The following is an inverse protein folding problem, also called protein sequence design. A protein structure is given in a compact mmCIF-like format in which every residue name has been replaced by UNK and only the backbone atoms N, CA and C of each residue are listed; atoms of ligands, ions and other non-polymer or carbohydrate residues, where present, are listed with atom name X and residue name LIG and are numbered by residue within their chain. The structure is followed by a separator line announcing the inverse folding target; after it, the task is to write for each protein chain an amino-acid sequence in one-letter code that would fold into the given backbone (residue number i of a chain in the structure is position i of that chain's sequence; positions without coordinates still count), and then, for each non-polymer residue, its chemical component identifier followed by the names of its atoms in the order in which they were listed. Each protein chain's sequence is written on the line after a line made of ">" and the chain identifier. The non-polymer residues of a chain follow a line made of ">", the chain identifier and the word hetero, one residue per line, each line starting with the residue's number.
data_IF_483244720399
#
_entry.id   IF_483244720399
#
_cell.length_a   1.000
_cell.length_b   1.000
_cell.length_c   1.000
_cell.angle_alpha   90.00
_cell.angle_beta   90.00
_cell.angle_gamma   90.00
#
_symmetry.space_group_name_H-M   'P 1'
#
loop_
_entity.id
_entity.type
_entity.pdbx_description
1 polymer ?
#
# COMPACT_ATOMS: atom_id res chain seq x y z
N UNK A 1 25.47 16.89 7.59
CA UNK A 1 26.45 16.41 6.85
C UNK A 1 27.73 16.39 7.48
N UNK A 2 28.50 15.16 8.00
CA UNK A 2 29.31 14.68 7.84
C UNK A 2 30.90 14.93 7.66
N UNK A 3 31.43 15.63 6.50
CA UNK A 3 32.05 15.72 6.09
C UNK A 3 32.98 16.46 5.95
N UNK A 4 34.33 16.18 5.78
CA UNK A 4 35.70 16.84 5.40
C UNK A 4 35.60 17.42 3.88
N UNK A 5 36.32 18.61 3.86
CA UNK A 5 36.86 19.25 2.28
C UNK A 5 37.50 18.32 1.21
N UNK A 6 37.91 17.51 2.27
CA UNK A 6 38.56 16.33 1.09
C UNK A 6 37.56 15.42 1.06
N UNK A 7 36.73 14.98 1.53
CA UNK A 7 35.39 14.15 1.54
C UNK A 7 34.64 14.89 0.10
N UNK A 8 34.34 16.63 0.41
CA UNK A 8 33.40 16.81 -0.92
C UNK A 8 34.12 16.81 -1.66
N UNK A 9 35.71 17.22 -2.32
CA UNK A 9 36.15 17.21 -3.19
C UNK A 9 36.03 16.02 -4.08
N UNK A 10 36.85 14.71 -3.27
CA UNK A 10 36.34 13.48 -3.71
C UNK A 10 35.08 13.19 -4.20
N UNK A 11 34.53 12.85 -3.49
CA UNK A 11 32.96 12.95 -3.90
C UNK A 11 32.31 14.17 -5.10
N UNK A 12 32.49 15.22 -5.17
CA UNK A 12 32.66 15.86 -6.39
C UNK A 12 32.76 15.36 -8.03
N UNK A 13 34.21 14.85 -7.28
CA UNK A 13 34.84 13.95 -8.39
C UNK A 13 34.80 13.08 -9.08
N UNK A 14 33.97 12.10 -8.03
CA UNK A 14 33.41 10.82 -8.42
C UNK A 14 32.08 10.75 -9.24
N UNK A 15 31.01 11.86 -8.93
CA UNK A 15 30.50 12.15 -9.47
C UNK A 15 30.72 12.77 -11.19
N UNK A 16 31.19 13.82 -11.18
CA UNK A 16 31.54 14.39 -12.54
C UNK A 16 32.41 13.43 -13.66
N UNK A 17 33.00 12.33 -13.08
CA UNK A 17 33.50 11.07 -13.54
C UNK A 17 32.34 10.17 -13.86
N UNK A 18 31.26 10.09 -13.65
CA UNK A 18 29.85 9.52 -13.14
C UNK A 18 30.55 7.82 -12.85
N UNK A 19 31.08 7.83 -11.81
CA UNK A 19 31.62 6.96 -10.66
C UNK A 19 30.94 6.35 -9.97
N UNK A 20 30.49 5.62 -9.30
CA UNK A 20 29.53 5.12 -7.78
C UNK A 20 29.97 5.77 -6.55
N UNK A 21 29.38 6.50 -6.04
CA UNK A 21 29.70 6.97 -4.47
C UNK A 21 29.97 5.63 -3.52
N UNK A 22 30.87 5.30 -2.90
CA UNK A 22 31.03 4.65 -1.64
C UNK A 22 30.16 4.55 -0.58
N UNK A 23 29.51 3.75 0.17
CA UNK A 23 28.61 3.68 0.89
C UNK A 23 29.27 4.42 1.98
N UNK A 24 30.37 4.71 2.47
CA UNK A 24 30.89 5.51 3.79
C UNK A 24 30.87 7.00 3.32
N UNK A 25 30.75 7.30 1.90
CA UNK A 25 30.51 8.75 1.84
C UNK A 25 28.73 8.87 2.15
N UNK A 26 28.38 7.94 1.35
CA UNK A 26 27.07 8.15 1.72
C UNK A 26 26.39 8.53 3.43
N UNK A 27 26.91 7.62 3.84
CA UNK A 27 26.61 7.26 5.28
C UNK A 27 26.73 8.83 6.18
N UNK A 28 28.29 9.29 5.58
CA UNK A 28 28.75 10.88 5.56
C UNK A 28 27.68 12.07 5.50
N UNK A 29 26.76 11.85 4.38
CA UNK A 29 26.06 12.52 3.54
C UNK A 29 24.73 12.77 4.55
N UNK A 30 24.42 11.48 5.52
CA UNK A 30 23.37 12.02 6.11
C UNK A 30 23.36 11.57 7.65
N UNK A 31 24.49 11.89 8.19
CA UNK A 31 25.21 11.40 9.30
C UNK A 31 24.57 11.87 10.66
N UNK A 32 24.15 13.31 10.31
CA UNK A 32 23.14 13.78 11.51
C UNK A 32 21.56 13.56 11.32
N UNK A 33 21.53 12.51 10.47
CA UNK A 33 19.57 11.96 10.46
C UNK A 33 19.55 10.53 11.14
N UNK A 34 19.06 10.96 12.23
CA UNK A 34 18.90 9.78 13.30
C UNK A 34 18.25 8.71 12.84
N UNK A 35 17.40 8.69 11.47
CA UNK A 35 16.53 7.67 10.66
C UNK A 35 17.23 6.85 10.34
N UNK A 36 16.65 5.85 10.80
CA UNK A 36 17.21 4.41 9.86
C UNK A 36 16.85 3.99 8.43
N UNK A 37 17.26 4.53 7.45
CA UNK A 37 17.39 4.72 6.12
C UNK A 37 17.19 2.95 5.41
N UNK A 38 16.57 2.46 5.06
CA UNK A 38 16.82 0.93 4.02
C UNK A 38 17.20 1.76 2.72
N UNK A 39 18.07 1.51 2.01
CA UNK A 39 18.27 2.12 0.75
C UNK A 39 18.79 0.62 -0.37
N UNK A 40 17.96 0.95 -1.49
CA UNK A 40 18.34 -0.63 -2.55
C UNK A 40 17.65 0.45 -4.02
N UNK A 41 18.41 -0.08 -4.98
CA UNK A 41 18.29 0.04 -6.37
C UNK A 41 17.02 0.09 -6.82
N UNK A 42 16.47 1.35 -7.21
CA UNK A 42 15.19 1.83 -7.53
C UNK A 42 14.21 1.67 -6.93
N UNK A 43 14.52 1.89 -5.57
CA UNK A 43 13.10 2.59 -4.14
C UNK A 43 12.83 3.45 -4.95
N UNK A 44 11.62 3.44 -4.93
CA UNK A 44 10.46 4.61 -5.03
C UNK A 44 10.04 5.07 -4.05
N UNK A 45 9.55 6.67 -3.76
CA UNK A 45 9.11 7.13 -2.97
C UNK A 45 7.83 7.76 -3.34
N UNK A 46 7.42 7.66 -4.91
CA UNK A 46 6.11 7.97 -4.99
C UNK A 46 5.08 7.49 -5.22
N UNK A 47 4.13 7.96 -3.95
CA UNK A 47 2.91 7.28 -3.62
C UNK A 47 2.00 7.45 -4.94
N UNK A 48 1.50 6.24 -5.39
CA UNK A 48 0.24 6.54 -6.43
C UNK A 48 -1.18 7.13 -5.37
N UNK A 49 -1.17 8.28 -6.06
CA UNK A 49 -2.79 9.14 -5.70
C UNK A 49 -3.67 9.58 -6.92
N UNK A 50 -4.43 8.06 -7.41
CA UNK A 50 -5.32 8.49 -8.89
C UNK A 50 -6.31 7.82 -8.13
N UNK A 51 -7.66 8.18 -8.44
CA UNK A 51 -8.96 7.86 -8.16
C UNK A 51 -9.28 7.44 -9.82
N UNK A 52 -9.56 6.19 -10.04
CA UNK A 52 -10.51 5.52 -11.41
C UNK A 52 -11.44 4.98 -11.26
N UNK A 53 -12.34 4.65 -12.13
CA UNK A 53 -13.38 3.71 -11.97
C UNK A 53 -12.93 2.43 -12.17
N UNK A 54 -13.90 1.85 -10.85
CA UNK A 54 -13.28 0.67 -11.54
C UNK A 54 -14.16 -0.13 -13.03
N UNK A 55 -13.24 -1.13 -13.86
CA UNK A 55 -13.55 -1.74 -15.01
C UNK A 55 -14.49 -2.92 -14.56
N UNK A 56 -14.38 -3.57 -13.57
CA UNK A 56 -15.53 -5.19 -12.74
C UNK A 56 -15.21 -4.57 -11.67
N UNK A 57 -16.18 -4.78 -11.16
CA UNK A 57 -16.94 -5.09 -9.88
C UNK A 57 -17.50 -6.33 -9.40
N UNK A 58 -17.38 -7.28 -8.99
CA UNK A 58 -18.89 -7.96 -8.81
C UNK A 58 -19.02 -7.61 -7.13
N UNK A 59 -20.26 -7.70 -7.24
CA UNK A 59 -21.00 -7.54 -5.74
C UNK A 59 -21.38 -8.73 -5.19
N UNK A 60 -20.92 -9.50 -4.58
CA UNK A 60 -21.32 -10.78 -3.90
C UNK A 60 -21.76 -10.83 -3.05
N UNK A 61 -23.65 -11.04 -2.84
CA UNK A 61 -24.28 -10.33 -1.71
C UNK A 61 -25.65 -11.78 -1.78
N UNK A 62 -24.92 -12.54 -2.16
CA UNK A 62 -25.69 -13.81 -2.14
C UNK A 62 -25.31 -14.45 -0.40
N UNK A 63 -26.29 -15.17 0.21
CA UNK A 63 -26.34 -15.67 1.49
C UNK A 63 -26.07 -17.25 0.71
N UNK A 64 -25.38 -17.76 1.05
CA UNK A 64 -24.87 -19.11 1.31
C UNK A 64 -26.17 -19.93 1.81
N UNK A 65 -26.99 -20.40 0.31
CA UNK A 65 -28.15 -20.51 0.79
C UNK A 65 -27.55 -22.35 1.67
N UNK A 66 -27.89 -22.08 3.55
CA UNK A 66 -27.14 -22.91 4.47
C UNK A 66 -28.35 -24.12 3.45
N UNK A 67 -27.36 -24.83 3.52
CA UNK A 67 -28.17 -26.71 3.85
C UNK A 67 -28.23 -26.54 4.88
N UNK A 68 -29.86 -27.22 4.54
CA UNK A 68 -30.80 -27.25 6.44
C UNK A 68 -30.08 -27.62 7.39
N UNK A 69 -28.98 -26.97 8.46
CA UNK A 69 -28.45 -27.58 9.07
C UNK A 69 -28.82 -26.75 10.39
N UNK A 70 -29.25 -26.60 11.32
CA UNK A 70 -29.61 -26.07 12.74
C UNK A 70 -29.80 -24.48 12.67
N UNK A 71 -30.74 -24.01 12.46
CA UNK A 71 -31.32 -22.99 12.73
C UNK A 71 -31.04 -22.21 14.07
N UNK A 72 -30.34 -22.78 14.97
CA UNK A 72 -30.31 -22.25 16.70
C UNK A 72 -28.90 -22.06 16.96
N UNK A 73 -28.23 -22.41 16.46
CA UNK A 73 -26.65 -21.70 17.13
C UNK A 73 -25.66 -20.54 16.24
N UNK A 74 -25.91 -20.17 15.25
CA UNK A 74 -25.60 -18.93 14.69
C UNK A 74 -26.53 -18.04 14.86
N UNK A 75 -25.81 -16.45 14.92
CA UNK A 75 -26.00 -15.29 15.35
C UNK A 75 -26.60 -14.64 13.75
N UNK A 76 -28.21 -14.41 13.84
CA UNK A 76 -28.56 -13.88 12.84
C UNK A 76 -28.31 -12.42 12.32
N UNK A 77 -27.44 -11.75 13.45
CA UNK A 77 -27.21 -10.40 13.42
C UNK A 77 -26.27 -9.99 11.81
N UNK A 78 -25.22 -11.00 11.30
CA UNK A 78 -24.55 -10.61 10.39
C UNK A 78 -25.39 -10.89 9.21
N UNK A 79 -26.77 -11.13 8.72
CA UNK A 79 -26.96 -11.45 7.54
C UNK A 79 -27.25 -9.33 7.48
N UNK A 80 -26.94 -9.23 6.13
CA UNK A 80 -26.72 -7.67 5.63
C UNK A 80 -28.25 -7.57 5.13
N UNK A 81 -29.56 -6.83 5.53
CA UNK A 81 -30.28 -6.50 4.91
C UNK A 81 -30.75 -5.75 3.80
N UNK A 82 -29.28 -4.55 3.18
CA UNK A 82 -29.57 -3.77 2.56
C UNK A 82 -27.76 -3.18 2.30
N UNK A 83 -27.50 -3.00 0.99
CA UNK A 83 -26.52 -2.32 0.64
C UNK A 83 -25.33 -3.84 0.09
N UNK A 84 -24.28 -3.20 0.09
CA UNK A 84 -23.35 -4.75 0.01
C UNK A 84 -22.75 -5.36 1.11
N UNK A 85 -22.41 -6.60 1.06
CA UNK A 85 -21.25 -7.46 2.07
C UNK A 85 -19.95 -7.24 1.47
N UNK A 86 -19.93 -8.18 0.34
CA UNK A 86 -18.03 -8.49 -0.26
C UNK A 86 -18.64 -8.05 -1.65
N UNK A 87 -17.54 -7.29 -2.08
CA UNK A 87 -17.11 -6.96 -3.32
C UNK A 87 -15.85 -7.49 -4.24
N UNK A 88 -15.59 -8.15 -4.74
CA UNK A 88 -14.48 -8.82 -5.60
C UNK A 88 -14.12 -7.59 -7.17
N UNK A 89 -12.93 -7.15 -7.25
CA UNK A 89 -12.26 -6.36 -7.89
C UNK A 89 -11.26 -6.60 -8.23
N UNK A 90 -11.68 -6.73 -9.69
CA UNK A 90 -10.47 -7.16 -10.67
C UNK A 90 -9.52 -5.81 -11.55
N UNK A 91 -8.12 -6.19 -11.40
CA UNK A 91 -7.06 -5.37 -12.16
C UNK A 91 -5.98 -5.19 -11.26
N UNK A 92 -5.13 -4.20 -11.71
CA UNK A 92 -4.06 -3.86 -11.08
C UNK A 92 -4.27 -3.62 -9.20
N UNK A 93 -3.52 -3.98 -8.72
CA UNK A 93 -3.57 -3.94 -7.07
C UNK A 93 -3.09 -2.53 -6.92
N UNK A 94 -2.15 -1.65 -7.12
CA UNK A 94 -1.71 -0.52 -7.32
C UNK A 94 -2.66 0.92 -7.33
N UNK A 95 -3.05 0.51 -8.57
CA UNK A 95 -4.44 1.40 -8.93
C UNK A 95 -5.80 0.96 -8.26
N UNK A 96 -5.67 -0.18 -8.30
CA UNK A 96 -7.31 -0.83 -7.11
C UNK A 96 -6.85 0.00 -5.54
N UNK A 97 -5.73 -0.08 -4.92
CA UNK A 97 -5.69 0.57 -3.50
C UNK A 97 -5.59 1.81 -3.49
N UNK A 98 -5.18 2.40 -4.74
CA UNK A 98 -5.00 4.21 -4.81
C UNK A 98 -6.54 4.50 -5.16
N UNK A 99 -7.78 4.06 -5.17
CA UNK A 99 -8.92 4.24 -6.49
C UNK A 99 -9.90 3.82 -5.25
N UNK A 100 -9.43 3.34 -4.23
CA UNK A 100 -10.24 2.71 -2.56
C UNK A 100 -9.65 3.71 -1.15
N UNK A 101 -8.45 4.56 -1.47
CA UNK A 101 -8.38 5.26 -0.59
C UNK A 101 -8.59 6.62 -0.88
N UNK A 102 -9.05 6.92 -2.11
CA UNK A 102 -8.88 8.49 -2.46
C UNK A 102 -10.38 8.74 -3.55
N UNK A 103 -10.97 7.71 -3.80
CA UNK A 103 -11.94 7.43 -4.89
C UNK A 103 -13.26 7.52 -3.95
N UNK A 104 -14.88 7.37 -4.66
CA UNK A 104 -16.10 7.80 -3.94
C UNK A 104 -16.56 6.49 -3.30
N UNK A 105 -16.01 5.39 -3.55
CA UNK A 105 -15.86 4.14 -2.73
C UNK A 105 -15.28 4.09 -1.19
N UNK A 106 -14.21 5.32 -0.81
CA UNK A 106 -14.11 5.70 0.39
C UNK A 106 -14.67 5.47 1.05
N UNK A 107 -15.80 6.99 0.96
CA UNK A 107 -16.87 7.32 1.67
C UNK A 107 -17.74 6.07 2.21
N UNK A 108 -18.14 5.21 0.89
CA UNK A 108 -18.91 3.89 1.56
C UNK A 108 -18.49 2.89 2.48
N UNK A 109 -16.90 2.67 2.41
CA UNK A 109 -15.94 1.82 3.35
C UNK A 109 -16.28 2.59 4.97
N UNK A 110 -15.79 4.23 5.03
CA UNK A 110 -16.11 4.59 5.87
C UNK A 110 -17.83 4.30 6.69
N UNK A 111 -18.81 4.90 5.78
CA UNK A 111 -20.10 4.95 6.32
C UNK A 111 -20.42 3.43 6.78
N UNK A 112 -19.82 2.18 6.42
CA UNK A 112 -19.78 0.63 6.86
C UNK A 112 -18.58 0.30 7.80
N UNK A 113 -18.17 1.54 8.58
CA UNK A 113 -16.87 1.54 9.93
C UNK A 113 -15.42 1.10 9.08
N UNK A 114 -15.09 1.40 8.65
CA UNK A 114 -13.75 1.30 7.78
C UNK A 114 -13.30 0.08 7.36
N UNK A 115 -11.72 -0.45 7.18
CA UNK A 115 -11.47 -1.16 7.09
C UNK A 115 -10.71 -1.88 8.33
N UNK A 116 -10.77 -2.99 8.79
CA UNK A 116 -10.42 -3.60 10.16
C UNK A 116 -8.67 -4.27 10.33
N UNK A 117 -9.08 -4.87 9.00
CA UNK A 117 -7.76 -6.27 9.12
C UNK A 117 -7.24 -5.94 7.03
N UNK A 118 -6.71 -6.11 7.02
CA UNK A 118 -5.94 -6.35 5.51
C UNK A 118 -5.00 -8.02 5.85
N UNK A 119 -5.48 -8.55 4.64
CA UNK A 119 -4.46 -9.76 4.82
C UNK A 119 -4.09 -10.04 3.04
N UNK A 120 -2.55 -9.97 3.25
CA UNK A 120 -2.00 -10.27 1.56
C UNK A 120 -1.00 -11.19 1.95
N UNK A 121 -0.93 -12.21 0.58
CA UNK A 121 0.00 -13.22 0.43
C UNK A 121 0.85 -13.11 -1.12
N UNK A 122 1.65 -11.89 -0.61
CA UNK A 122 2.73 -11.38 -1.83
C UNK A 122 3.42 -12.36 -2.43
N UNK A 123 4.16 -12.59 -3.59
CA UNK A 123 4.81 -13.30 -3.71
C UNK A 123 6.86 -13.05 -2.76
N UNK A 124 6.72 -14.62 -2.37
CA UNK A 124 8.26 -14.71 -1.67
C UNK A 124 9.59 -13.89 -2.16
#
# INVERSE_FOLDING_TARGET
>A
MNLTDIDKNRIIELIKNGEKLPKEDIYKLFADEEDVFLFWNGRKEEVTNIALPFHSIEQIDEPRKDLEVQTSMFDMRGRQLKGWTNKLIWGDNKLILSSLANGPIREEIEKQGGIKLIYIDPPF
#
